data_IF_444666093229
#
_entry.id   IF_444666093229
#
_cell.length_a   1.000
_cell.length_b   1.000
_cell.length_c   1.000
_cell.angle_alpha   90.00
_cell.angle_beta   90.00
_cell.angle_gamma   90.00
#
_symmetry.space_group_name_H-M   'P 1'
#
loop_
_entity.id
_entity.type
_entity.pdbx_description
1 polymer ?
#
# COMPACT_ATOMS: atom_id res chain seq x y z
N UNK A 1 -59.99 -79.42 -0.12
CA UNK A 1 -58.83 -78.69 -0.60
C UNK A 1 -58.22 -77.59 -0.93
N UNK A 2 -57.43 -76.85 -0.14
CA UNK A 2 -56.85 -75.68 -0.52
C UNK A 2 -55.36 -75.70 -0.21
N UNK A 3 -54.20 -75.49 -1.12
CA UNK A 3 -52.99 -75.73 -0.63
C UNK A 3 -52.52 -74.52 0.29
N UNK A 4 -51.53 -74.93 1.18
CA UNK A 4 -50.34 -73.71 1.76
C UNK A 4 -49.55 -73.32 0.78
N UNK A 5 -49.22 -72.38 0.83
CA UNK A 5 -48.13 -71.29 -0.22
C UNK A 5 -47.28 -70.57 1.30
N UNK A 6 -46.07 -70.76 1.62
CA UNK A 6 -45.56 -70.59 2.07
C UNK A 6 -44.47 -69.10 1.56
N UNK A 7 -44.38 -68.47 1.41
CA UNK A 7 -43.94 -66.83 0.90
C UNK A 7 -42.57 -66.74 1.50
N UNK A 8 -41.32 -67.17 0.84
CA UNK A 8 -40.18 -66.90 1.82
C UNK A 8 -39.92 -65.02 1.13
N UNK A 9 -40.10 -64.17 2.39
CA UNK A 9 -39.27 -62.87 2.11
C UNK A 9 -37.74 -62.87 1.94
N UNK A 10 -36.97 -62.49 1.05
CA UNK A 10 -35.79 -62.62 1.20
C UNK A 10 -35.41 -61.21 1.31
N UNK A 11 -34.80 -60.45 2.85
CA UNK A 11 -34.68 -59.39 2.67
C UNK A 11 -32.88 -59.41 2.29
N UNK A 12 -32.68 -58.58 1.45
CA UNK A 12 -31.76 -58.08 0.65
C UNK A 12 -31.26 -56.42 1.73
N UNK A 13 -30.55 -56.56 2.71
CA UNK A 13 -29.46 -55.75 3.32
C UNK A 13 -28.71 -54.97 2.24
N UNK A 14 -28.76 -53.94 1.81
CA UNK A 14 -27.90 -53.19 0.87
C UNK A 14 -27.16 -52.08 2.03
N UNK A 15 -25.70 -52.63 2.16
CA UNK A 15 -24.50 -51.90 2.78
C UNK A 15 -24.12 -50.38 2.03
N UNK A 16 -24.99 -49.54 2.57
CA UNK A 16 -24.51 -47.82 2.05
C UNK A 16 -23.36 -47.71 2.86
N UNK A 17 -22.33 -47.93 2.25
CA UNK A 17 -20.77 -47.18 2.39
C UNK A 17 -21.02 -45.61 2.23
N UNK A 18 -21.09 -45.21 3.51
CA UNK A 18 -20.97 -43.78 3.51
C UNK A 18 -19.54 -43.82 3.95
N UNK A 19 -19.22 -42.84 2.23
CA UNK A 19 -18.26 -42.51 2.10
C UNK A 19 -18.00 -40.92 2.97
N UNK A 20 -17.34 -40.92 3.86
CA UNK A 20 -17.20 -39.80 4.46
C UNK A 20 -16.53 -38.55 3.88
N UNK A 21 -17.24 -37.60 3.15
CA UNK A 21 -16.56 -36.29 2.53
C UNK A 21 -15.52 -35.80 3.35
N UNK A 22 -14.38 -36.36 3.62
CA UNK A 22 -13.21 -35.15 4.30
C UNK A 22 -12.72 -34.47 3.55
N UNK A 23 -13.05 -32.98 3.79
CA UNK A 23 -13.30 -31.72 2.99
C UNK A 23 -10.97 -32.03 2.37
N UNK A 24 -10.63 -32.26 2.14
CA UNK A 24 -9.47 -31.95 1.43
C UNK A 24 -8.65 -30.91 2.26
N UNK A 25 -8.17 -31.03 3.49
CA UNK A 25 -7.25 -30.35 3.85
C UNK A 25 -6.41 -29.26 3.09
N UNK A 26 -6.95 -28.06 3.23
CA UNK A 26 -6.01 -27.19 2.25
C UNK A 26 -4.54 -27.09 2.43
N UNK A 27 -4.47 -27.64 0.72
CA UNK A 27 -2.73 -27.97 0.56
C UNK A 27 -2.13 -26.61 0.89
N UNK A 28 -1.15 -26.64 1.67
CA UNK A 28 0.02 -26.07 2.24
C UNK A 28 0.82 -25.59 0.45
N UNK A 29 0.26 -25.12 0.07
CA UNK A 29 0.60 -24.27 -1.33
C UNK A 29 1.59 -23.71 -0.82
N UNK A 30 2.90 -23.31 -1.23
CA UNK A 30 3.77 -21.90 -0.69
C UNK A 30 2.38 -20.65 -0.98
N UNK A 31 2.67 -19.89 0.25
CA UNK A 31 2.16 -18.43 0.23
C UNK A 31 2.09 -17.74 -1.23
N UNK A 32 1.09 -17.62 -1.86
CA UNK A 32 1.25 -16.86 -2.83
C UNK A 32 1.65 -15.52 -2.84
N UNK A 33 2.59 -14.43 -3.79
CA UNK A 33 3.23 -13.53 -3.56
C UNK A 33 1.79 -12.27 -3.31
N UNK A 34 2.00 -11.79 -2.02
CA UNK A 34 1.02 -10.47 -1.51
C UNK A 34 0.73 -9.58 -2.51
N UNK A 35 -0.17 -9.11 -2.79
CA UNK A 35 -0.38 -8.01 -3.94
C UNK A 35 -0.43 -6.69 -2.82
N UNK A 36 0.10 -5.58 -2.97
CA UNK A 36 -0.33 -4.67 -2.11
C UNK A 36 -0.28 -3.58 -3.19
N UNK A 37 -1.70 -2.81 -2.72
CA UNK A 37 -1.86 -1.21 -3.68
C UNK A 37 -1.76 -0.31 -2.66
N UNK A 38 -1.03 0.70 -2.95
CA UNK A 38 -0.74 2.31 -2.49
C UNK A 38 -1.47 3.33 -3.31
N UNK A 39 -2.40 3.83 -2.59
CA UNK A 39 -3.11 5.41 -3.45
C UNK A 39 -1.90 6.74 -2.78
N UNK A 40 -1.23 7.59 -3.78
CA UNK A 40 -0.94 8.89 -3.40
C UNK A 40 -2.43 9.43 -4.00
N UNK A 41 -2.47 10.61 -3.34
CA UNK A 41 -3.36 11.68 -4.28
C UNK A 41 -1.97 11.98 -5.18
N UNK A 42 -0.81 12.33 -5.52
CA UNK A 42 -0.28 13.20 -6.17
C UNK A 42 0.82 12.01 -6.57
N UNK A 43 1.82 12.33 -7.96
CA UNK A 43 2.87 11.60 -8.62
C UNK A 43 4.10 12.01 -7.27
N UNK A 44 3.83 11.23 -5.91
CA UNK A 44 5.42 11.03 -5.52
C UNK A 44 4.78 10.66 -4.21
N UNK A 45 3.88 10.86 -3.79
CA UNK A 45 2.92 10.21 -2.64
C UNK A 45 3.42 9.27 -1.62
N UNK A 46 3.14 8.31 -2.56
CA UNK A 46 3.33 6.62 -2.64
C UNK A 46 4.67 6.17 -2.80
N UNK A 47 5.76 7.08 -3.23
CA UNK A 47 7.25 6.61 -3.30
C UNK A 47 7.32 7.28 -1.89
N UNK A 48 6.78 8.54 -1.64
CA UNK A 48 7.77 9.13 -0.51
C UNK A 48 7.05 8.19 1.03
N UNK A 49 5.98 8.23 0.77
CA UNK A 49 5.45 7.32 2.22
C UNK A 49 5.53 5.43 2.21
N UNK A 50 6.04 5.42 1.13
CA UNK A 50 6.01 3.84 1.22
C UNK A 50 7.22 2.77 0.53
N UNK A 51 7.77 3.72 -0.01
CA UNK A 51 9.08 3.51 -1.21
C UNK A 51 10.15 2.14 -0.85
N UNK A 52 10.03 2.72 0.52
CA UNK A 52 11.32 1.48 1.50
C UNK A 52 10.49 0.50 1.35
N UNK A 53 8.86 0.66 1.96
CA UNK A 53 8.80 -0.94 2.83
C UNK A 53 8.11 -1.67 0.84
N UNK A 54 7.81 -0.65 0.03
CA UNK A 54 7.87 -0.85 -1.21
C UNK A 54 8.33 -2.10 -2.14
N UNK A 55 10.04 -1.69 -1.82
CA UNK A 55 11.10 -2.37 -2.23
C UNK A 55 11.45 -3.41 -1.44
N UNK A 56 11.17 -3.36 -0.20
CA UNK A 56 11.68 -4.54 0.69
C UNK A 56 10.67 -5.74 -0.15
N UNK A 57 9.09 -5.36 -0.14
CA UNK A 57 8.05 -6.48 -0.40
C UNK A 57 8.79 -6.71 -2.07
N UNK A 58 8.82 -5.83 -3.15
CA UNK A 58 9.83 -6.43 -4.11
C UNK A 58 10.81 -7.28 -4.08
N UNK A 59 11.35 -7.11 -3.60
CA UNK A 59 12.83 -8.23 -3.10
C UNK A 59 12.34 -9.67 -2.83
N UNK A 60 11.30 -9.45 -1.89
CA UNK A 60 10.82 -10.75 -1.57
C UNK A 60 9.90 -11.27 -2.58
N UNK A 61 9.68 -10.74 -3.97
CA UNK A 61 8.79 -11.17 -4.89
C UNK A 61 7.26 -11.30 -5.39
N UNK A 62 6.90 -10.25 -3.44
CA UNK A 62 5.34 -9.89 -3.23
C UNK A 62 5.25 -8.60 -4.72
N UNK A 63 3.82 -8.26 -5.29
CA UNK A 63 3.60 -7.48 -6.11
C UNK A 63 3.74 -6.25 -5.16
N UNK A 64 3.96 -5.06 -5.77
CA UNK A 64 3.30 -3.97 -5.34
C UNK A 64 2.91 -2.87 -6.51
N UNK A 65 1.79 -2.48 -6.05
CA UNK A 65 1.38 -1.27 -6.72
C UNK A 65 1.39 0.04 -6.79
N UNK A 66 2.22 0.88 -7.03
CA UNK A 66 2.03 2.35 -6.84
C UNK A 66 1.04 3.06 -7.45
N UNK A 67 -0.30 4.19 -6.73
CA UNK A 67 -1.11 4.99 -7.98
C UNK A 67 -1.32 6.05 -7.16
N UNK A 68 -1.04 7.22 -8.81
CA UNK A 68 -1.31 8.49 -8.33
C UNK A 68 -2.62 8.93 -8.65
N UNK A 69 -3.68 9.11 -8.02
CA UNK A 69 -4.68 9.70 -8.10
C UNK A 69 -5.44 10.62 -9.18
N UNK A 70 -3.89 11.63 -9.10
CA UNK A 70 -4.08 12.31 -9.86
C UNK A 70 -2.87 13.07 -10.83
N UNK A 71 -2.91 13.84 -11.80
CA UNK A 71 -1.67 13.68 -13.03
C UNK A 71 -0.70 14.57 -12.51
N UNK A 72 -0.45 15.40 -11.52
CA UNK A 72 -0.02 16.37 -10.71
C UNK A 72 -0.09 17.49 -11.82
N UNK A 73 -0.61 18.01 -12.46
CA UNK A 73 -0.45 18.91 -13.40
C UNK A 73 -0.64 20.72 -13.16
N UNK A 74 -0.94 20.54 -11.83
CA UNK A 74 -0.30 22.11 -11.33
C UNK A 74 0.30 21.87 -10.21
N UNK A 75 0.89 20.63 -9.80
CA UNK A 75 1.88 20.00 -8.84
C UNK A 75 3.53 21.13 -8.71
N UNK A 76 3.62 22.15 -9.86
CA UNK A 76 5.00 22.93 -9.66
C UNK A 76 4.64 24.44 -10.09
N UNK A 77 5.76 25.12 -9.65
CA UNK A 77 5.59 26.45 -9.46
C UNK A 77 5.89 27.08 -10.61
N UNK A 78 6.73 26.85 -11.82
CA UNK A 78 6.96 27.31 -13.15
C UNK A 78 6.45 26.53 -14.52
N UNK A 79 5.87 25.54 -14.13
CA UNK A 79 4.93 24.69 -15.39
C UNK A 79 3.76 23.54 -14.76
N UNK A 80 2.94 23.77 -15.74
CA UNK A 80 1.64 23.52 -15.34
C UNK A 80 1.00 22.42 -16.83
N UNK A 81 -0.43 22.20 -16.49
CA UNK A 81 -0.87 21.16 -17.53
C UNK A 81 0.02 20.03 -17.86
N UNK A 82 -0.95 19.99 -19.19
CA UNK A 82 -0.17 18.76 -19.83
C UNK A 82 1.53 18.33 -19.93
N UNK A 83 2.33 19.45 -19.84
CA UNK A 83 4.03 19.28 -20.22
C UNK A 83 4.37 18.40 -18.93
N UNK A 84 3.31 19.31 -17.53
CA UNK A 84 3.93 18.64 -16.45
C UNK A 84 3.57 17.65 -16.19
N UNK A 85 2.16 17.19 -16.11
CA UNK A 85 1.38 15.89 -16.44
C UNK A 85 2.31 14.77 -17.12
N UNK A 86 3.20 14.80 -18.27
CA UNK A 86 3.65 14.34 -18.46
C UNK A 86 5.03 13.73 -18.13
N UNK A 87 5.79 14.99 -17.53
CA UNK A 87 7.00 14.68 -17.22
C UNK A 87 6.82 14.44 -15.31
N UNK A 88 5.83 14.40 -14.38
CA UNK A 88 5.59 14.01 -13.20
C UNK A 88 5.18 12.04 -13.71
N UNK A 89 4.57 12.15 -14.69
CA UNK A 89 4.26 10.75 -14.90
C UNK A 89 5.79 9.69 -15.37
N UNK A 90 6.23 10.69 -16.35
CA UNK A 90 7.87 10.09 -16.24
C UNK A 90 8.15 9.34 -15.23
N UNK A 91 8.62 10.85 -14.35
CA UNK A 91 9.12 10.85 -12.89
C UNK A 91 8.72 9.59 -12.43
N UNK A 92 7.76 9.39 -11.95
CA UNK A 92 7.28 7.73 -10.73
C UNK A 92 7.57 6.81 -11.96
N UNK A 93 7.49 6.68 -13.51
CA UNK A 93 8.20 5.67 -13.46
C UNK A 93 9.10 4.89 -13.81
N UNK A 94 9.83 6.12 -13.24
CA UNK A 94 11.42 5.55 -13.23
C UNK A 94 11.68 5.63 -11.95
N UNK A 95 10.95 6.25 -10.42
CA UNK A 95 10.84 5.75 -9.36
C UNK A 95 10.67 4.30 -9.12
N UNK A 96 9.58 3.90 -9.91
CA UNK A 96 8.97 2.24 -9.87
C UNK A 96 9.72 1.66 -10.36
N UNK A 97 11.00 1.94 -11.10
CA UNK A 97 11.67 1.24 -11.95
C UNK A 97 12.53 0.68 -10.73
N UNK A 98 13.46 1.76 -9.97
CA UNK A 98 14.33 1.86 -9.14
C UNK A 98 13.92 1.07 -8.11
N UNK A 99 12.81 1.24 -8.04
CA UNK A 99 11.84 0.10 -6.43
C UNK A 99 11.50 -0.71 -6.72
N UNK A 100 11.60 -1.55 -7.76
CA UNK A 100 11.26 -2.95 -8.27
C UNK A 100 9.39 -3.10 -8.65
N UNK A 101 9.05 -1.95 -8.71
CA UNK A 101 7.13 -2.43 -8.64
C UNK A 101 7.02 -1.54 -9.77
N UNK A 102 5.08 -1.82 -9.69
CA UNK A 102 4.25 -1.27 -10.57
C UNK A 102 4.05 0.58 -10.34
N UNK A 103 3.79 1.23 -11.39
CA UNK A 103 3.05 2.21 -10.93
C UNK A 103 1.76 2.63 -12.12
N UNK A 104 0.85 3.29 -11.71
CA UNK A 104 0.10 3.80 -12.54
C UNK A 104 -0.65 5.68 -12.25
N UNK A 105 -0.87 6.33 -12.84
CA UNK A 105 -1.30 7.48 -13.14
C UNK A 105 -2.64 7.70 -13.93
N UNK A 106 -3.70 8.37 -12.57
CA UNK A 106 -4.75 8.24 -13.04
C UNK A 106 -4.66 9.70 -13.84
N UNK A 107 -5.77 9.66 -14.76
CA UNK A 107 -6.35 11.36 -15.17
C UNK A 107 -7.50 11.98 -14.65
N UNK A 108 -6.75 12.31 -13.44
CA UNK A 108 -7.28 13.51 -12.72
C UNK A 108 -6.30 14.91 -12.17
N UNK A 109 -7.23 16.15 -12.61
CA UNK A 109 -6.48 16.96 -12.66
C UNK A 109 -6.37 17.22 -11.00
N UNK A 110 -5.08 18.01 -10.94
CA UNK A 110 -4.26 18.41 -9.46
C UNK A 110 -5.47 19.13 -9.18
N UNK A 111 -5.48 18.66 -7.40
CA UNK A 111 -6.45 19.76 -6.69
C UNK A 111 -8.13 19.54 -6.75
N UNK A 112 -8.29 18.21 -7.78
CA UNK A 112 -9.57 18.19 -8.55
C UNK A 112 -10.32 16.68 -8.14
N UNK A 113 -9.50 16.33 -6.80
CA UNK A 113 -9.82 14.71 -6.40
C UNK A 113 -11.44 14.96 -5.46
N UNK A 114 -12.28 14.42 -6.15
CA UNK A 114 -13.93 14.54 -5.57
C UNK A 114 -14.33 13.35 -4.86
N UNK A 115 -14.94 12.89 -4.61
CA UNK A 115 -15.40 11.74 -3.56
C UNK A 115 -16.39 11.29 -3.99
N UNK A 116 -16.88 11.33 -5.94
CA UNK A 116 -18.02 10.99 -6.62
C UNK A 116 -18.29 9.48 -6.01
N UNK A 117 -19.36 8.92 -6.68
CA UNK A 117 -19.34 7.52 -6.84
C UNK A 117 -18.48 6.42 -8.29
N UNK A 118 -18.22 7.86 -9.24
CA UNK A 118 -17.47 7.26 -10.29
C UNK A 118 -15.76 6.95 -9.90
N UNK A 119 -15.98 8.00 -9.18
CA UNK A 119 -14.27 7.90 -8.35
C UNK A 119 -14.08 6.53 -7.53
N UNK A 120 -14.86 6.74 -7.05
CA UNK A 120 -15.17 5.40 -5.69
C UNK A 120 -14.74 4.05 -6.46
N UNK A 121 -15.84 3.85 -7.50
CA UNK A 121 -15.88 2.61 -8.26
C UNK A 121 -14.53 2.35 -8.96
N UNK A 122 -13.87 3.75 -9.55
CA UNK A 122 -12.39 3.68 -10.26
C UNK A 122 -11.29 3.24 -8.90
N UNK A 123 -11.69 3.43 -7.96
CA UNK A 123 -10.58 2.91 -7.21
C UNK A 123 -10.76 1.64 -6.44
N UNK A 124 -12.64 1.16 -6.63
CA UNK A 124 -12.37 -0.67 -6.24
C UNK A 124 -12.56 -1.80 -7.36
N UNK A 125 -12.36 -0.80 -8.50
CA UNK A 125 -11.99 -1.76 -9.77
C UNK A 125 -10.38 -2.23 -9.79
N UNK A 126 -10.11 -0.72 -9.28
CA UNK A 126 -8.34 -1.26 -9.15
C UNK A 126 -7.51 -1.83 -8.17
N UNK A 127 -8.19 -1.98 -7.15
CA UNK A 127 -8.41 -3.13 -5.34
C UNK A 127 -8.60 -4.04 -5.92
N UNK A 128 -9.76 -4.49 -6.60
CA UNK A 128 -10.32 -5.74 -7.76
C UNK A 128 -9.76 -6.42 -8.71
N UNK A 129 -8.87 -5.47 -9.53
CA UNK A 129 -8.31 -6.16 -11.01
C UNK A 129 -7.28 -6.11 -10.63
N UNK A 130 -6.39 -5.70 -9.08
CA UNK A 130 -5.68 -6.13 -8.40
C UNK A 130 -5.37 -6.88 -7.57
N UNK A 131 -6.19 -7.76 -7.17
CA UNK A 131 -6.30 -8.77 -6.32
C UNK A 131 -5.84 -8.52 -4.88
N UNK A 132 -6.27 -6.93 -4.35
CA UNK A 132 -5.30 -6.50 -2.89
C UNK A 132 -4.99 -7.28 -2.20
N UNK A 133 -4.26 -7.56 -1.33
CA UNK A 133 -4.38 -8.00 -0.21
C UNK A 133 -3.99 -7.04 1.23
N UNK A 134 -3.15 -5.71 0.51
CA UNK A 134 -2.90 -4.88 1.61
C UNK A 134 -3.22 -4.15 0.34
N UNK A 135 -3.99 -2.64 0.86
CA UNK A 135 -4.44 -1.81 0.44
C UNK A 135 -4.01 -0.13 1.20
N UNK A 136 -2.85 1.07 0.82
CA UNK A 136 -2.60 1.89 1.54
C UNK A 136 -3.03 3.29 1.18
N UNK A 137 -3.52 4.43 1.92
CA UNK A 137 -3.76 5.63 1.43
C UNK A 137 -3.36 6.83 2.52
N UNK A 138 -3.59 7.90 2.36
CA UNK A 138 -3.56 8.61 3.25
C UNK A 138 -4.67 8.99 4.42
N UNK A 139 -5.07 9.21 5.59
CA UNK A 139 -6.06 9.48 6.22
C UNK A 139 -6.50 10.80 5.81
N UNK A 140 -8.23 10.28 6.03
CA UNK A 140 -9.35 11.59 5.63
C UNK A 140 -8.51 13.03 6.65
N UNK A 141 -8.31 12.81 7.21
CA UNK A 141 -7.60 14.18 8.26
C UNK A 141 -6.26 14.75 7.75
N UNK A 142 -6.37 15.54 6.64
CA UNK A 142 -4.75 16.24 6.16
C UNK A 142 -5.33 17.63 5.68
N UNK A 143 -4.05 18.30 5.62
CA UNK A 143 -3.91 19.88 5.14
C UNK A 143 -5.01 19.87 3.42
N UNK A 144 -4.59 18.71 2.64
CA UNK A 144 -4.55 19.00 1.24
C UNK A 144 -5.89 18.52 0.99
N UNK A 145 -6.68 18.79 0.23
CA UNK A 145 -7.70 18.34 -0.03
C UNK A 145 -8.15 17.28 -1.04
N UNK A 146 -6.76 17.02 -1.94
CA UNK A 146 -6.91 15.17 -2.13
C UNK A 146 -6.41 14.70 -1.78
N UNK A 147 -5.88 14.63 -0.71
CA UNK A 147 -5.60 13.41 0.60
C UNK A 147 -6.14 13.25 0.79
N UNK A 148 -7.35 13.88 1.56
CA UNK A 148 -8.67 13.55 1.92
C UNK A 148 -9.75 12.80 1.63
N UNK A 149 -10.11 13.43 0.19
CA UNK A 149 -10.51 12.75 -0.57
C UNK A 149 -10.07 11.40 -1.42
N UNK A 150 -8.67 11.03 -1.82
CA UNK A 150 -8.27 9.95 -1.86
C UNK A 150 -8.57 8.91 -0.69
N UNK A 151 -8.11 9.62 0.52
CA UNK A 151 -8.56 8.59 1.79
C UNK A 151 -9.82 8.05 1.86
N UNK A 152 -10.68 9.36 1.65
CA UNK A 152 -12.07 9.05 1.55
C UNK A 152 -12.79 8.27 0.66
N UNK A 153 -12.26 8.19 -0.59
CA UNK A 153 -12.60 7.36 -1.43
C UNK A 153 -12.08 5.94 -1.31
N UNK A 154 -10.68 5.59 -0.82
CA UNK A 154 -10.15 4.07 -0.97
C UNK A 154 -10.61 4.07 0.49
N UNK A 155 -11.39 4.38 1.41
CA UNK A 155 -11.99 3.85 3.07
C UNK A 155 -13.45 3.71 2.47
N UNK A 156 -14.09 4.16 1.88
CA UNK A 156 -15.44 4.12 1.38
C UNK A 156 -15.12 2.22 0.67
N UNK A 157 -14.47 2.09 -0.37
CA UNK A 157 -13.78 1.13 -1.26
C UNK A 157 -14.46 0.16 -0.40
N UNK A 158 -14.08 -0.22 1.11
CA UNK A 158 -13.49 -1.17 1.54
C UNK A 158 -14.68 -2.12 1.77
N UNK A 159 -15.46 -1.71 2.39
CA UNK A 159 -16.60 -2.93 2.22
C UNK A 159 -16.82 -3.52 0.90
N UNK A 160 -16.77 -2.09 -0.10
CA UNK A 160 -17.52 -2.53 -1.51
C UNK A 160 -16.83 -3.55 -2.16
N UNK A 161 -15.51 -3.42 -2.28
CA UNK A 161 -14.49 -4.18 -2.72
C UNK A 161 -15.55 -5.93 -2.88
N UNK A 162 -16.23 -6.36 -2.11
CA UNK A 162 -16.26 -7.56 -2.12
C UNK A 162 -17.58 -7.78 -2.65
N UNK A 163 -18.28 -6.84 -2.63
CA UNK A 163 -20.09 -6.89 -2.93
C UNK A 163 -19.92 -7.11 -4.54
N UNK A 164 -20.53 -8.06 -4.97
CA UNK A 164 -20.25 -8.51 -6.15
C UNK A 164 -20.87 -7.78 -7.29
N UNK A 165 -21.99 -6.98 -6.73
CA UNK A 165 -22.58 -6.33 -8.16
C UNK A 165 -22.43 -4.77 -7.67
N UNK A 166 -21.27 -4.32 -7.07
CA UNK A 166 -21.21 -2.75 -7.08
C UNK A 166 -20.09 -2.41 -8.32
N UNK A 167 -19.05 -3.31 -8.88
CA UNK A 167 -18.51 -3.20 -10.03
C UNK A 167 -19.10 -4.13 -10.68
N UNK A 168 -19.44 -4.70 -11.24
CA UNK A 168 -20.29 -6.03 -11.83
C UNK A 168 -18.81 -6.53 -12.97
N UNK A 169 -18.31 -5.51 -13.73
CA UNK A 169 -17.34 -5.65 -15.00
C UNK A 169 -16.11 -6.02 -14.50
N UNK A 170 -15.95 -6.37 -12.71
CA UNK A 170 -14.91 -6.59 -12.05
C UNK A 170 -14.99 -7.37 -11.40
N UNK A 171 -14.22 -8.93 -10.94
CA UNK A 171 -14.29 -10.24 -9.81
C UNK A 171 -14.08 -9.61 -8.43
N UNK A 172 -15.04 -9.32 -7.61
CA UNK A 172 -14.99 -9.12 -6.34
C UNK A 172 -13.91 -9.66 -6.11
N UNK A 173 -13.02 -9.59 -4.67
CA UNK A 173 -12.57 -10.01 -4.07
C UNK A 173 -13.25 -11.30 -3.04
N UNK A 174 -12.61 -12.39 -3.00
CA UNK A 174 -13.11 -13.24 -1.84
C UNK A 174 -12.72 -13.02 -0.24
N UNK A 175 -11.79 -12.30 0.23
CA UNK A 175 -11.18 -12.03 1.10
C UNK A 175 -11.44 -9.90 1.18
N UNK A 176 -11.59 -9.36 2.39
CA UNK A 176 -11.25 -8.23 2.59
C UNK A 176 -10.02 -8.06 2.04
N UNK A 177 -9.38 -6.95 2.26
CA UNK A 177 -7.82 -6.44 2.55
C UNK A 177 -7.58 -5.80 3.40
N UNK A 178 -6.50 -5.45 4.21
CA UNK A 178 -5.79 -4.73 5.37
C UNK A 178 -5.64 -3.13 4.33
N UNK A 179 -6.60 -2.27 5.21
CA UNK A 179 -6.50 -1.47 4.67
C UNK A 179 -5.55 -0.56 5.46
N UNK A 180 -4.81 0.13 5.44
CA UNK A 180 -3.47 1.18 5.88
C UNK A 180 -3.72 2.45 5.95
N UNK A 181 -3.29 3.28 6.45
CA UNK A 181 -3.22 4.97 6.24
C UNK A 181 -1.31 5.17 6.53
N UNK A 182 -0.69 6.26 5.36
CA UNK A 182 0.49 6.61 5.45
C UNK A 182 0.50 7.77 6.61
N UNK A 183 1.70 8.00 7.59
CA UNK A 183 1.73 8.51 8.40
C UNK A 183 1.75 10.24 8.06
N UNK A 184 0.98 10.57 9.45
CA UNK A 184 0.75 12.11 9.01
C UNK A 184 1.11 12.87 10.76
N UNK A 185 1.26 14.42 10.53
CA UNK A 185 1.32 15.08 11.96
C UNK A 185 0.41 15.71 12.58
N UNK A 186 -0.99 15.34 12.07
CA UNK A 186 -2.18 16.21 12.50
C UNK A 186 -2.83 15.16 13.82
N UNK A 187 -3.42 15.86 14.76
CA UNK A 187 -3.41 15.48 16.12
C UNK A 187 -4.76 15.52 16.03
N UNK A 188 -5.99 16.29 15.51
CA UNK A 188 -7.05 16.13 15.30
C UNK A 188 -7.65 16.08 14.24
N UNK A 189 -9.44 15.03 14.01
CA UNK A 189 -10.03 14.50 15.53
C UNK A 189 -8.66 13.48 16.10
N UNK A 190 -7.71 13.24 15.88
CA UNK A 190 -7.39 12.05 16.20
C UNK A 190 -5.81 12.24 16.02
N UNK A 191 -4.94 11.66 17.06
CA UNK A 191 -2.96 11.80 16.26
C UNK A 191 -3.12 10.65 15.58
N UNK A 192 -2.30 10.44 14.68
CA UNK A 192 -1.45 8.95 13.86
C UNK A 192 -0.99 8.21 14.68
N UNK A 193 -1.40 6.87 14.66
CA UNK A 193 -0.60 5.92 15.87
C UNK A 193 -0.61 4.52 14.98
N UNK A 194 1.14 4.22 14.83
CA UNK A 194 1.29 3.48 14.17
C UNK A 194 1.38 1.86 14.93
N UNK A 195 0.45 1.44 14.38
CA UNK A 195 0.04 -0.09 14.71
C UNK A 195 1.61 -0.91 13.58
N UNK A 196 2.29 -0.37 12.69
CA UNK A 196 2.98 -1.48 12.00
C UNK A 196 4.13 -0.25 12.16
N UNK A 197 5.68 -0.52 12.19
CA UNK A 197 6.72 0.36 11.80
C UNK A 197 7.54 -0.58 11.12
N UNK A 198 8.29 -0.38 10.28
CA UNK A 198 9.07 -1.33 9.35
C UNK A 198 10.58 -0.44 9.51
N UNK A 199 11.49 -0.90 9.67
CA UNK A 199 12.81 -0.57 9.74
C UNK A 199 12.92 -0.78 7.95
N UNK A 200 13.70 0.44 7.48
CA UNK A 200 14.41 0.40 6.17
C UNK A 200 15.82 0.51 5.73
N UNK A 201 16.58 0.54 7.09
CA UNK A 201 17.68 0.93 6.64
C UNK A 201 18.56 0.18 6.23
N UNK A 202 18.22 -1.13 5.57
CA UNK A 202 18.75 -1.99 4.48
C UNK A 202 18.54 -1.60 2.70
N UNK A 203 17.07 -0.80 2.68
CA UNK A 203 16.78 -0.37 1.42
C UNK A 203 16.79 1.71 1.33
N UNK A 204 17.48 1.87 2.76
CA UNK A 204 17.16 3.42 2.23
C UNK A 204 18.02 4.22 0.83
N UNK A 205 19.47 3.50 0.78
CA UNK A 205 19.70 4.16 -0.27
C UNK A 205 18.86 3.41 -1.77
N UNK A 206 18.06 2.37 -1.49
CA UNK A 206 17.35 2.17 -2.89
C UNK A 206 15.85 3.01 -2.86
N UNK A 207 15.53 3.78 -1.68
CA UNK A 207 14.37 4.80 -1.67
C UNK A 207 14.65 5.82 -1.81
N UNK A 208 16.36 6.35 -1.48
CA UNK A 208 16.66 7.98 -1.86
C UNK A 208 17.04 7.34 -3.70
N UNK A 209 17.63 6.77 -3.99
CA UNK A 209 17.56 6.40 -5.23
C UNK A 209 16.41 6.61 -5.96
N UNK A 210 15.56 6.08 -5.63
CA UNK A 210 14.35 5.90 -6.53
C UNK A 210 13.64 7.70 -6.23
N UNK A 211 13.49 8.10 -4.85
CA UNK A 211 13.14 9.40 -4.98
C UNK A 211 13.57 10.46 -5.64
N UNK A 212 15.61 10.56 -5.92
CA UNK A 212 15.71 10.87 -6.94
C UNK A 212 15.68 11.43 -8.27
N UNK A 213 14.56 10.56 -8.76
CA UNK A 213 13.68 10.49 -10.36
C UNK A 213 12.65 11.57 -10.27
N UNK A 214 11.95 11.90 -8.93
CA UNK A 214 11.18 12.52 -8.69
C UNK A 214 11.73 14.29 -8.64
N UNK A 215 12.38 14.99 -9.78
CA UNK A 215 13.28 16.18 -9.68
C UNK A 215 12.39 17.28 -9.50
N UNK A 216 10.99 17.23 -10.61
CA UNK A 216 9.62 17.97 -10.24
C UNK A 216 9.78 18.74 -8.89
N UNK A 217 10.16 17.50 -8.21
CA UNK A 217 9.28 17.75 -6.50
C UNK A 217 10.66 17.64 -5.48
N UNK A 218 12.19 17.17 -5.52
CA UNK A 218 12.57 16.89 -4.27
C UNK A 218 13.48 18.14 -4.47
N UNK A 219 14.18 18.01 -6.15
CA UNK A 219 15.10 19.68 -6.27
C UNK A 219 14.49 20.91 -6.85
N UNK A 220 13.62 20.92 -7.06
CA UNK A 220 12.40 22.23 -7.94
C UNK A 220 11.43 22.78 -6.99
N UNK A 221 11.37 21.97 -5.91
CA UNK A 221 9.92 22.49 -4.83
C UNK A 221 8.40 22.38 -4.89
N UNK A 222 8.55 21.61 -6.39
CA UNK A 222 6.71 21.06 -6.31
C UNK A 222 6.00 22.51 -6.48
N UNK A 223 4.57 22.59 -6.01
CA UNK A 223 3.92 23.92 -6.16
C UNK A 223 4.12 24.95 -5.71
N UNK A 224 5.43 24.57 -4.31
CA UNK A 224 5.60 26.34 -3.63
C UNK A 224 6.77 25.99 -3.77
N UNK A 225 7.42 25.86 -4.77
CA UNK A 225 8.61 26.01 -5.43
C UNK A 225 9.38 27.15 -5.88
N UNK A 226 10.60 27.71 -5.67
CA UNK A 226 10.73 29.46 -6.30
C UNK A 226 11.99 29.11 -6.60
N UNK A 227 12.76 30.30 -7.33
CA UNK A 227 13.91 30.23 -7.21
C UNK A 227 14.68 30.36 -6.57
N UNK A 228 14.49 30.50 -5.14
CA UNK A 228 15.57 30.66 -4.17
C UNK A 228 15.54 28.97 -3.32
N UNK A 229 14.48 28.50 -3.98
CA UNK A 229 14.65 26.69 -4.01
C UNK A 229 15.23 25.80 -4.35
N UNK A 230 15.92 26.37 -5.84
CA UNK A 230 16.76 25.63 -6.71
C UNK A 230 18.14 26.38 -6.14
N UNK A 231 18.29 27.28 -5.30
CA UNK A 231 19.32 27.61 -4.92
C UNK A 231 19.79 26.59 -3.72
N UNK A 232 18.65 26.76 -2.80
CA UNK A 232 18.73 25.97 -1.64
C UNK A 232 19.03 24.52 -1.68
N UNK A 233 18.30 24.17 -2.72
CA UNK A 233 18.60 22.84 -2.98
C UNK A 233 19.69 22.45 -3.89
N UNK A 234 20.93 23.39 -4.03
CA UNK A 234 21.65 23.35 -5.62
C UNK A 234 21.15 22.41 -6.76
N UNK A 235 20.30 22.59 -7.56
CA UNK A 235 19.68 21.51 -8.15
C UNK A 235 20.45 21.59 -9.66
N UNK A 236 21.15 22.55 -9.52
CA UNK A 236 22.41 22.52 -11.24
C UNK A 236 23.39 21.69 -11.10
N UNK A 237 23.88 21.66 -9.33
CA UNK A 237 24.53 21.15 -9.42
C UNK A 237 24.48 19.50 -8.90
N UNK A 238 25.00 18.50 -9.90
CA UNK A 238 24.44 17.32 -10.30
C UNK A 238 25.07 15.91 -8.52
N UNK A 239 26.02 16.55 -7.93
CA UNK A 239 26.53 15.72 -6.75
C UNK A 239 25.72 16.45 -5.26
N UNK A 240 26.28 17.89 -5.17
CA UNK A 240 26.06 18.24 -4.25
C UNK A 240 24.29 18.15 -4.13
N UNK A 241 22.93 18.33 -4.93
CA UNK A 241 21.88 18.18 -5.00
C UNK A 241 21.78 17.03 -3.94
N UNK A 242 22.11 15.88 -4.87
CA UNK A 242 22.23 14.64 -4.30
C UNK A 242 22.64 14.10 -2.88
N UNK A 243 23.38 14.89 -2.27
CA UNK A 243 23.75 15.00 -0.73
C UNK A 243 23.06 15.83 -0.09
N UNK A 244 22.27 16.94 -0.77
CA UNK A 244 21.13 17.49 0.36
C UNK A 244 19.65 16.91 0.14
N UNK A 245 19.34 15.97 -1.24
CA UNK A 245 18.34 14.98 -0.96
C UNK A 245 18.59 14.18 0.43
N UNK A 246 19.50 13.34 0.40
CA UNK A 246 19.89 12.11 1.11
C UNK A 246 19.86 12.61 2.37
N UNK A 247 20.37 13.65 3.02
CA UNK A 247 20.19 14.38 4.33
C UNK A 247 18.98 14.53 4.40
N UNK A 248 17.93 15.09 3.75
CA UNK A 248 16.40 15.89 3.90
C UNK A 248 15.88 14.12 3.84
N UNK A 249 15.69 13.11 3.83
CA UNK A 249 15.54 11.88 3.84
C UNK A 249 15.83 10.88 4.92
N UNK A 250 17.36 11.24 5.32
CA UNK A 250 17.58 10.66 6.86
C UNK A 250 16.89 11.24 7.88
N UNK A 251 16.74 12.88 8.06
CA UNK A 251 16.15 13.46 8.80
C UNK A 251 14.69 12.52 8.81
N UNK A 252 13.94 13.24 7.65
CA UNK A 252 12.02 12.44 7.39
C UNK A 252 12.02 11.17 8.32
N UNK A 253 13.07 10.37 7.56
CA UNK A 253 12.69 8.67 8.29
C UNK A 253 13.52 8.19 9.76
N UNK A 254 14.25 8.99 9.88
CA UNK A 254 15.10 9.16 11.12
C UNK A 254 14.36 9.84 11.97
N UNK A 255 12.75 10.63 11.49
CA UNK A 255 12.80 11.59 12.88
C UNK A 255 11.12 10.85 12.94
N UNK A 256 10.29 9.39 11.93
CA UNK A 256 9.69 8.80 12.47
C UNK A 256 10.35 7.31 13.05
N UNK A 257 11.70 7.14 12.95
CA UNK A 257 11.89 5.96 13.80
C UNK A 257 12.00 6.51 15.08
N UNK A 258 12.54 7.65 15.18
CA UNK A 258 12.14 8.45 16.76
C UNK A 258 11.25 8.04 17.07
N UNK A 259 9.94 8.82 16.33
CA UNK A 259 8.55 9.13 16.93
C UNK A 259 8.03 7.77 17.08
N UNK A 260 8.50 6.57 16.89
CA UNK A 260 7.83 5.65 16.75
C UNK A 260 8.76 4.34 17.15
N UNK A 261 9.46 4.49 17.86
CA UNK A 261 9.97 3.58 18.54
C UNK A 261 9.76 2.29 19.34
N UNK A 262 8.99 2.37 19.91
CA UNK A 262 8.29 1.86 20.92
C UNK A 262 7.56 0.85 20.03
N UNK A 263 6.52 1.00 19.03
CA UNK A 263 6.69 0.18 17.60
C UNK A 263 7.43 -0.59 16.83
N UNK A 264 8.72 0.21 16.54
CA UNK A 264 9.83 -0.86 16.23
C UNK A 264 10.43 -1.82 17.35
N UNK A 265 10.17 -1.10 18.27
CA UNK A 265 11.04 -2.02 19.75
C UNK A 265 9.78 -3.65 19.98
N UNK A 266 8.59 -3.30 19.54
CA UNK A 266 7.93 -4.00 19.32
C UNK A 266 7.57 -5.15 18.77
N UNK A 267 8.11 -5.03 17.39
CA UNK A 267 8.39 -5.86 16.24
C UNK A 267 9.54 -6.79 16.12
N UNK A 268 11.04 -5.58 16.25
CA UNK A 268 12.13 -6.37 16.21
C UNK A 268 12.83 -6.51 17.54
N UNK A 269 12.20 -6.50 18.88
CA UNK A 269 13.20 -6.61 20.22
C UNK A 269 13.94 -5.54 20.60
N UNK A 270 14.35 -5.35 21.49
CA UNK A 270 14.86 -4.00 22.51
C UNK A 270 16.12 -3.72 21.63
N UNK A 271 17.42 -4.41 21.27
CA UNK A 271 18.50 -3.92 20.82
C UNK A 271 18.15 -3.83 19.63
N UNK A 272 17.52 -4.40 18.47
CA UNK A 272 17.65 -3.63 17.10
C UNK A 272 16.21 -3.21 16.86
N UNK A 273 15.15 -3.23 17.45
CA UNK A 273 14.46 -1.88 17.48
C UNK A 273 14.97 -0.48 17.77
N UNK A 274 15.85 -0.57 19.02
CA UNK A 274 16.63 0.58 19.16
C UNK A 274 17.59 1.00 18.48
N UNK A 275 18.35 0.08 17.50
CA UNK A 275 19.39 0.19 16.42
C UNK A 275 18.93 1.41 15.29
N UNK A 276 17.32 0.61 14.90
CA UNK A 276 16.51 1.29 13.39
C UNK A 276 17.11 2.67 13.27
N UNK A 277 17.58 2.99 12.40
CA UNK A 277 17.95 4.36 12.06
C UNK A 277 16.92 5.16 10.94
N UNK A 278 16.35 4.34 10.18
CA UNK A 278 15.18 4.81 9.03
C UNK A 278 13.75 4.10 9.63
N UNK A 279 12.72 4.46 9.53
CA UNK A 279 11.53 3.22 8.79
C UNK A 279 10.69 4.41 8.56
N UNK A 280 9.94 4.06 7.98
CA UNK A 280 8.07 3.61 7.49
C UNK A 280 7.30 3.46 8.44
N UNK A 281 5.97 3.89 8.96
CA UNK A 281 5.18 3.79 9.98
C UNK A 281 3.64 3.52 9.22
N UNK A 282 2.53 2.28 9.70
CA UNK A 282 1.33 2.36 9.30
C UNK A 282 0.35 2.31 10.04
N UNK A 283 -0.60 3.21 9.71
CA UNK A 283 -2.21 2.96 10.94
C UNK A 283 -2.63 1.85 10.34
N UNK A 284 -3.16 1.14 10.91
CA UNK A 284 -4.72 -0.02 10.65
C UNK A 284 -6.05 0.74 10.34
N UNK A 285 -6.51 0.71 9.19
CA UNK A 285 -7.74 1.45 8.95
C UNK A 285 -8.49 0.54 9.64
N UNK A 286 -9.97 0.79 10.33
CA UNK A 286 -10.97 0.61 10.77
C UNK A 286 -12.17 -0.22 9.93
N UNK A 287 -11.69 -0.19 9.08
CA UNK A 287 -12.75 -0.09 7.28
C UNK A 287 -11.86 -1.58 6.79
N UNK A 288 -12.37 -2.48 6.64
CA UNK A 288 -11.78 -3.74 5.98
C UNK A 288 -11.40 -4.95 7.15
N UNK A 289 -10.36 -5.60 6.29
CA UNK A 289 -9.88 -6.47 7.46
C UNK A 289 -8.99 -5.89 9.03
N UNK A 290 -9.32 -6.47 9.55
CA UNK A 290 -8.72 -5.90 11.39
C UNK A 290 -7.77 -7.30 11.80
N UNK A 291 -6.66 -7.83 11.25
CA UNK A 291 -5.31 -8.33 11.54
C UNK A 291 -4.83 -8.15 12.62
N UNK A 292 -4.92 -8.90 13.58
CA UNK A 292 -3.58 -9.35 14.92
C UNK A 292 -2.57 -9.30 14.84
N UNK A 293 -1.82 -9.05 15.51
CA UNK A 293 -0.48 -8.44 15.62
C UNK A 293 0.29 -10.06 14.54
N UNK A 294 0.13 -11.22 15.16
CA UNK A 294 0.48 -12.32 14.49
C UNK A 294 0.32 -12.33 12.51
N UNK A 295 -0.62 -11.94 12.57
CA UNK A 295 -1.57 -11.99 11.19
C UNK A 295 -0.78 -10.29 10.75
N UNK A 296 -0.60 -9.58 11.40
CA UNK A 296 0.18 -8.64 10.71
C UNK A 296 2.06 -8.96 10.42
N UNK A 297 2.28 -9.70 11.36
CA UNK A 297 3.92 -10.00 10.75
C UNK A 297 4.11 -11.01 10.09
N UNK A 298 3.07 -12.04 9.63
CA UNK A 298 2.51 -12.74 8.13
C UNK A 298 2.25 -11.99 7.22
N UNK A 299 1.97 -10.65 7.00
CA UNK A 299 1.59 -9.69 5.94
C UNK A 299 3.00 -9.14 5.87
N UNK A 300 3.38 -8.66 6.81
CA UNK A 300 5.18 -7.82 7.19
C UNK A 300 6.52 -8.76 6.80
N UNK A 301 6.70 -9.54 5.66
CA UNK A 301 7.58 -10.87 6.28
C UNK A 301 9.12 -10.14 6.54
N UNK A 302 9.35 -8.79 7.05
CA UNK A 302 9.69 -8.19 7.42
C UNK A 302 10.99 -8.57 9.00
N UNK A 303 10.37 -9.17 10.07
CA UNK A 303 10.08 -9.16 11.47
C UNK A 303 10.78 -9.82 11.54
N UNK A 304 10.68 -10.72 10.98
CA UNK A 304 11.74 -12.50 11.83
C UNK A 304 13.28 -11.78 11.54
N UNK A 305 13.95 -12.17 12.95
CA UNK A 305 15.57 -11.69 12.61
C UNK A 305 15.84 -12.35 11.62
N UNK A 306 17.49 -11.58 10.89
CA UNK A 306 18.47 -12.04 10.76
C UNK A 306 19.26 -13.01 10.89
N UNK A 307 18.70 -14.23 11.84
CA UNK A 307 19.22 -14.98 12.38
C UNK A 307 19.01 -16.73 11.76
N UNK A 308 20.01 -16.42 10.43
CA UNK A 308 20.51 -17.23 9.02
C UNK A 308 22.01 -16.65 8.67
#
# INVERSE_FOLDING_TARGET
MRRVFTMVFSVLLLSLTATAWRPAAADDAAPRPLRIIAFGAHPDDAEFQFGGTAAKFAALGHKVKLVSATNGDIGHWKMFGKPLAERRTAEVMEAAKRLGVTTEVLDIHDGEIMPTLENRKTIARLIRNWQADIVLTHRPNDYHPDHRNIGLLVRDAAFMVRVPFYTPDSKPLDHNPVFLYFPDNFTKPNKFEADIAVSVDDVFDQKVHAVDALESQVYEGGALGSEQTLVDKQAGDPVARKEILRRTWERRQGALAERFRETLISFYGEEQGKAVKYCEAFEVCEYGSRPTRDELKKLFPFFEAADK
#
